data_IF_590704561932
#
_entry.id   IF_590704561932
#
_cell.length_a   1.000
_cell.length_b   1.000
_cell.length_c   1.000
_cell.angle_alpha   90.00
_cell.angle_beta   90.00
_cell.angle_gamma   90.00
#
_symmetry.space_group_name_H-M   'P 1'
#
loop_
_entity.id
_entity.type
_entity.pdbx_description
1 polymer ?
#
# COMPACT_ATOMS: atom_id res chain seq x y z
N UNK A 1 23.78 -0.52 8.29
CA UNK A 1 23.35 -0.95 9.59
C UNK A 1 23.61 -0.64 10.60
N UNK A 2 24.50 0.17 11.29
CA UNK A 2 24.56 0.61 12.63
C UNK A 2 23.38 1.44 12.60
N UNK A 3 22.60 1.82 12.32
CA UNK A 3 21.70 3.14 12.38
C UNK A 3 20.15 1.78 12.11
N UNK A 4 20.37 0.95 11.90
CA UNK A 4 19.19 -0.02 11.69
C UNK A 4 19.03 -0.77 13.36
N UNK A 5 20.21 -0.81 14.06
CA UNK A 5 20.25 -1.42 15.27
C UNK A 5 20.33 -0.47 16.11
N UNK A 6 20.45 0.73 16.21
CA UNK A 6 20.05 1.82 16.74
C UNK A 6 18.17 2.29 17.31
N UNK A 7 17.88 2.24 15.78
CA UNK A 7 16.55 2.26 15.64
C UNK A 7 15.92 0.98 16.73
N UNK A 8 16.40 -0.03 16.02
CA UNK A 8 15.89 -1.35 16.97
C UNK A 8 15.97 -1.69 18.59
N UNK A 9 16.88 -1.20 18.93
CA UNK A 9 17.34 -0.74 20.32
C UNK A 9 16.41 0.22 20.92
N UNK A 10 16.68 1.77 20.14
CA UNK A 10 15.65 2.62 20.99
C UNK A 10 14.47 2.07 20.80
N UNK A 11 13.47 1.94 19.78
CA UNK A 11 12.06 0.97 20.33
C UNK A 11 12.41 0.38 21.37
N UNK A 12 12.65 -0.60 21.31
CA UNK A 12 12.97 -1.78 22.70
C UNK A 12 12.94 -0.82 23.67
N UNK A 13 13.68 -0.25 24.08
CA UNK A 13 13.98 0.43 25.44
C UNK A 13 12.88 1.30 25.81
N UNK A 14 12.18 1.94 24.28
CA UNK A 14 11.17 2.70 24.91
C UNK A 14 9.47 1.59 25.28
N UNK A 15 9.65 1.15 24.54
CA UNK A 15 8.35 -0.45 24.44
C UNK A 15 8.67 -0.98 26.22
N UNK A 16 9.64 -1.56 26.22
CA UNK A 16 9.98 -2.33 27.91
C UNK A 16 9.54 -1.58 29.11
N UNK A 17 9.76 -0.25 29.03
CA UNK A 17 8.82 0.32 30.19
C UNK A 17 7.65 0.35 30.58
N UNK A 18 6.98 0.76 29.24
CA UNK A 18 5.61 0.78 29.32
C UNK A 18 4.40 -0.49 29.10
N UNK A 19 5.22 -2.19 28.69
CA UNK A 19 5.10 -3.26 28.96
C UNK A 19 3.20 -3.03 27.97
N UNK A 20 3.93 -1.93 27.06
CA UNK A 20 3.03 -1.85 26.33
C UNK A 20 2.78 -2.79 24.69
N UNK A 21 1.04 -3.74 24.65
CA UNK A 21 1.23 -4.45 23.54
C UNK A 21 1.19 -3.53 22.06
N UNK A 22 0.78 -2.27 22.50
CA UNK A 22 0.17 -1.62 21.33
C UNK A 22 1.42 -0.46 20.87
N UNK A 23 2.78 -1.16 21.04
CA UNK A 23 3.77 -0.21 20.68
C UNK A 23 4.24 -0.71 19.25
N UNK A 24 3.68 -0.79 18.03
CA UNK A 24 4.41 -1.20 16.88
C UNK A 24 5.39 -0.37 16.40
N UNK A 25 6.56 -0.78 15.54
CA UNK A 25 7.44 -0.50 14.89
C UNK A 25 8.57 -1.05 15.09
N UNK A 26 9.57 -0.87 14.93
CA UNK A 26 10.83 -1.64 14.39
C UNK A 26 11.65 -2.65 15.65
N UNK A 27 11.16 -1.36 16.81
CA UNK A 27 11.25 -2.36 18.27
C UNK A 27 10.26 -3.53 18.06
N UNK A 28 9.21 -3.70 17.78
CA UNK A 28 8.10 -5.11 17.94
C UNK A 28 8.77 -5.88 17.04
N UNK A 29 9.93 -6.12 16.49
CA UNK A 29 10.06 -7.09 15.19
C UNK A 29 11.84 -7.17 15.20
N UNK A 30 12.12 -8.43 14.72
CA UNK A 30 13.53 -8.98 15.02
C UNK A 30 13.69 -9.43 13.22
N UNK A 31 12.78 -9.41 12.68
CA UNK A 31 12.76 -9.17 11.40
C UNK A 31 12.92 -7.87 10.55
N UNK A 32 13.89 -8.05 9.48
CA UNK A 32 13.98 -6.91 8.41
C UNK A 32 13.92 -7.18 6.90
N UNK A 33 13.13 -6.23 6.20
CA UNK A 33 13.27 -6.68 4.97
C UNK A 33 14.31 -5.41 4.51
N UNK A 34 15.04 -5.76 3.49
CA UNK A 34 16.10 -4.84 2.82
C UNK A 34 15.51 -5.34 1.28
N UNK A 35 15.65 -4.38 0.54
CA UNK A 35 15.20 -4.45 -1.22
C UNK A 35 16.53 -2.99 -1.82
N UNK A 36 16.28 -3.58 -3.15
CA UNK A 36 16.64 -1.83 -3.71
C UNK A 36 15.84 -0.88 -3.61
N UNK A 37 16.84 0.54 -3.47
CA UNK A 37 15.76 1.31 -3.65
C UNK A 37 15.51 1.79 -5.28
N UNK A 38 14.35 2.04 -5.68
CA UNK A 38 13.53 2.22 -6.86
C UNK A 38 13.90 3.81 -6.97
N UNK A 39 14.75 4.28 -7.70
CA UNK A 39 14.81 5.47 -8.43
C UNK A 39 14.10 6.01 -8.98
N UNK A 40 12.99 7.17 -8.50
CA UNK A 40 12.64 7.77 -9.70
C UNK A 40 12.85 8.36 -10.75
N UNK A 41 11.66 8.00 -11.94
CA UNK A 41 11.96 7.77 -13.25
C UNK A 41 11.21 8.91 -14.22
N UNK A 42 10.38 9.43 -13.50
CA UNK A 42 9.70 10.71 -13.43
C UNK A 42 9.38 11.89 -13.13
N UNK A 43 10.21 12.19 -12.15
CA UNK A 43 10.45 13.60 -11.43
C UNK A 43 9.05 13.81 -10.64
N UNK A 44 8.06 12.61 -10.43
CA UNK A 44 7.28 13.00 -9.36
C UNK A 44 7.55 13.60 -7.92
N UNK A 45 6.14 14.50 -8.00
CA UNK A 45 6.00 15.17 -6.64
C UNK A 45 6.59 14.66 -5.51
N UNK A 46 6.59 15.45 -4.67
CA UNK A 46 6.85 14.84 -3.20
C UNK A 46 5.57 15.54 -2.06
N UNK A 47 5.26 14.28 -1.56
CA UNK A 47 4.41 14.93 -0.24
C UNK A 47 4.66 14.21 0.85
N UNK A 48 4.36 13.95 2.08
CA UNK A 48 4.19 13.72 3.13
C UNK A 48 6.02 13.84 4.01
N UNK A 49 6.68 14.41 3.08
CA UNK A 49 8.05 14.53 3.95
C UNK A 49 8.84 13.86 2.86
N UNK A 50 8.42 13.37 1.86
CA UNK A 50 9.98 12.29 1.00
C UNK A 50 8.48 11.47 0.41
N UNK A 51 7.79 11.31 0.71
CA UNK A 51 6.58 9.93 -0.54
C UNK A 51 6.89 10.73 -1.90
N UNK A 52 7.27 9.90 -2.90
CA UNK A 52 6.84 10.39 -4.47
C UNK A 52 5.54 9.98 -4.54
N UNK A 53 5.04 10.84 -5.28
CA UNK A 53 3.46 10.38 -5.87
C UNK A 53 3.95 9.84 -7.18
N UNK A 54 4.32 8.53 -7.29
CA UNK A 54 4.22 7.91 -8.41
C UNK A 54 2.48 7.20 -8.78
N UNK A 55 1.87 6.74 -9.85
CA UNK A 55 0.93 6.22 -10.10
C UNK A 55 1.19 4.82 -9.36
N UNK A 56 -0.19 4.39 -8.10
CA UNK A 56 -0.02 3.22 -8.01
C UNK A 56 -1.78 2.65 -8.28
N UNK A 57 -1.35 1.35 -8.21
CA UNK A 57 -2.89 0.55 -8.32
C UNK A 57 -2.70 -0.14 -7.12
N UNK A 58 -3.73 -0.40 -6.84
CA UNK A 58 -4.38 -1.55 -5.40
C UNK A 58 -5.61 -2.38 -6.12
N UNK A 59 -4.46 -3.74 -6.38
CA UNK A 59 -5.47 -4.46 -7.10
C UNK A 59 -5.60 -5.87 -6.30
N UNK A 60 -7.09 -5.89 -5.83
CA UNK A 60 -7.51 -7.32 -4.81
C UNK A 60 -7.66 -8.13 -5.85
N UNK A 61 -7.37 -9.52 -4.77
CA UNK A 61 -7.23 -10.98 -5.85
C UNK A 61 -7.69 -11.64 -4.59
N UNK A 62 -8.33 -12.80 -4.83
CA UNK A 62 -8.79 -13.99 -4.41
C UNK A 62 -7.50 -15.33 -4.73
N UNK A 63 -6.44 -15.30 -3.51
CA UNK A 63 -5.41 -16.52 -3.82
C UNK A 63 -6.02 -18.20 -3.53
N UNK A 64 -7.68 -18.18 -3.22
CA UNK A 64 -8.19 -19.49 -3.13
C UNK A 64 -8.75 -19.93 -4.48
N UNK A 65 -8.78 -18.77 -5.44
CA UNK A 65 -9.77 -19.16 -7.12
C UNK A 65 -8.83 -18.82 -7.80
N UNK A 66 -7.58 -18.05 -7.54
CA UNK A 66 -6.66 -17.41 -8.71
C UNK A 66 -7.85 -16.33 -9.41
N UNK A 67 -8.08 -15.70 -8.75
CA UNK A 67 -8.82 -14.27 -9.91
C UNK A 67 -8.42 -12.79 -9.12
N UNK A 68 -8.05 -12.27 -10.15
CA UNK A 68 -8.40 -10.56 -9.68
C UNK A 68 -10.26 -10.37 -9.59
N UNK A 69 -10.28 -9.05 -8.28
CA UNK A 69 -11.62 -9.18 -7.93
C UNK A 69 -12.10 -7.81 -8.46
N UNK A 70 -10.73 -6.95 -8.50
CA UNK A 70 -11.01 -6.00 -9.77
C UNK A 70 -9.97 -4.49 -8.58
N UNK A 71 -9.90 -3.22 -9.64
CA UNK A 71 -8.78 -2.54 -9.30
C UNK A 71 -9.20 -0.98 -9.04
N UNK A 72 -8.53 -0.54 -8.04
CA UNK A 72 -8.87 1.08 -7.31
C UNK A 72 -7.46 1.40 -7.39
N UNK A 73 -7.85 2.88 -8.18
CA UNK A 73 -6.38 3.93 -7.82
C UNK A 73 -6.25 4.44 -6.42
N UNK A 74 -4.44 3.88 -6.03
CA UNK A 74 -4.29 3.80 -4.43
C UNK A 74 -4.72 5.45 -3.98
N UNK A 75 -4.30 6.45 -5.16
CA UNK A 75 -4.70 7.93 -4.84
C UNK A 75 -5.74 8.25 -5.19
N UNK A 76 -7.09 7.84 -4.96
CA UNK A 76 -8.65 8.38 -5.40
C UNK A 76 -8.78 9.69 -4.81
N UNK A 77 -8.95 10.34 -5.82
CA UNK A 77 -9.72 12.17 -5.68
C UNK A 77 -10.40 12.31 -4.12
N UNK A 78 -11.74 11.38 -4.29
CA UNK A 78 -12.46 11.71 -3.35
C UNK A 78 -11.61 11.56 -1.85
N UNK A 79 -10.80 10.39 -1.86
CA UNK A 79 -10.09 9.69 -0.86
C UNK A 79 -9.22 10.74 -0.15
N UNK A 80 -8.35 11.42 -0.99
CA UNK A 80 -7.24 12.34 -0.75
C UNK A 80 -8.11 13.68 0.33
N UNK A 81 -8.83 14.30 -0.70
CA UNK A 81 -9.73 15.12 -0.54
C UNK A 81 -10.20 14.80 0.53
N UNK A 82 -11.14 14.08 1.13
CA UNK A 82 -11.75 13.74 2.41
C UNK A 82 -10.29 14.12 3.58
N UNK A 83 -8.90 13.50 3.48
CA UNK A 83 -7.78 13.28 4.07
C UNK A 83 -7.21 14.74 4.30
N UNK A 84 -7.35 15.43 3.19
CA UNK A 84 -6.68 16.64 3.62
C UNK A 84 -7.78 17.67 4.15
N UNK A 85 -9.29 17.33 4.17
CA UNK A 85 -10.27 18.00 4.79
C UNK A 85 -10.61 17.80 6.05
N UNK A 86 -10.31 16.58 6.64
CA UNK A 86 -10.20 15.87 8.06
C UNK A 86 -9.16 16.51 8.93
N UNK A 87 -8.13 16.00 8.15
CA UNK A 87 -6.82 16.52 8.73
C UNK A 87 -5.76 17.96 9.14
N UNK A 88 -6.57 18.61 8.63
CA UNK A 88 -6.05 19.90 8.29
C UNK A 88 -4.87 20.56 8.77
N UNK A 89 -4.74 20.07 10.34
CA UNK A 89 -3.69 20.45 11.17
C UNK A 89 -2.53 19.58 11.22
N UNK A 90 -2.86 18.51 10.61
CA UNK A 90 -1.75 17.30 10.25
C UNK A 90 -0.79 17.30 9.07
N UNK A 91 -1.56 18.08 8.17
CA UNK A 91 -0.40 18.18 6.98
C UNK A 91 0.03 19.30 6.81
N UNK A 92 1.02 19.52 6.04
CA UNK A 92 1.57 20.36 5.05
C UNK A 92 0.35 21.23 4.32
N UNK A 93 -0.14 22.30 3.88
CA UNK A 93 -0.94 22.88 3.00
C UNK A 93 0.07 22.65 1.33
N UNK A 94 1.75 22.38 1.45
CA UNK A 94 2.27 22.33 0.09
C UNK A 94 1.89 20.40 0.03
N UNK A 95 1.49 19.35 0.48
CA UNK A 95 1.38 18.31 0.02
C UNK A 95 -0.80 18.31 -0.51
N UNK A 96 -1.60 19.15 0.07
CA UNK A 96 -2.75 19.11 -0.98
C UNK A 96 -2.77 20.33 -2.39
N UNK A 97 -1.48 20.82 -2.29
CA UNK A 97 -1.61 21.59 -3.58
C UNK A 97 -0.62 20.72 -4.45
N UNK A 98 0.10 20.00 -4.03
CA UNK A 98 1.23 18.80 -4.77
C UNK A 98 0.30 17.74 -5.59
N UNK A 99 -0.56 17.53 -4.48
CA UNK A 99 -1.55 16.57 -4.80
C UNK A 99 -2.73 17.19 -6.02
N UNK A 100 -2.99 18.23 -5.58
CA UNK A 100 -3.83 18.57 -6.61
C UNK A 100 -3.67 19.19 -7.92
N UNK A 101 -2.26 19.34 -7.80
CA UNK A 101 -2.13 19.83 -8.87
C UNK A 101 -1.46 18.72 -10.23
N UNK A 102 -0.64 17.44 -9.22
CA UNK A 102 -0.71 16.05 -10.38
C UNK A 102 -1.97 14.81 -10.04
N UNK A 103 -2.57 15.18 -9.40
CA UNK A 103 -3.98 14.44 -9.68
C UNK A 103 -4.73 13.75 -10.95
N UNK A 104 -4.71 14.76 -11.97
CA UNK A 104 -5.02 14.40 -13.35
C UNK A 104 -4.00 13.63 -14.12
N UNK A 105 -2.76 13.69 -13.58
CA UNK A 105 -1.61 13.02 -14.33
C UNK A 105 -1.47 11.31 -13.65
N UNK A 106 -1.90 11.30 -12.31
CA UNK A 106 -1.97 10.00 -12.15
C UNK A 106 -3.37 9.45 -12.23
N UNK A 107 -4.42 9.93 -12.27
CA UNK A 107 -5.31 9.43 -13.15
C UNK A 107 -5.47 9.14 -14.56
N UNK A 108 -5.24 9.86 -15.07
CA UNK A 108 -4.82 9.68 -16.54
C UNK A 108 -4.32 8.20 -17.28
N UNK A 109 -3.19 8.55 -15.80
CA UNK A 109 -1.80 6.87 -16.03
C UNK A 109 -2.58 5.75 -15.29
N UNK A 110 -3.32 5.71 -14.61
CA UNK A 110 -4.30 4.88 -13.90
C UNK A 110 -5.25 4.19 -14.74
N UNK A 111 -6.01 5.58 -15.54
CA UNK A 111 -6.86 4.41 -16.82
C UNK A 111 -6.23 3.92 -17.61
N UNK A 112 -5.29 4.85 -18.30
CA UNK A 112 -4.25 3.59 -19.30
C UNK A 112 -3.94 2.32 -19.22
N UNK A 113 -3.49 2.22 -17.87
CA UNK A 113 -2.89 1.01 -17.35
C UNK A 113 -3.53 0.31 -16.50
N UNK A 114 -4.57 0.38 -15.98
CA UNK A 114 -5.24 -0.69 -15.25
C UNK A 114 -5.05 -1.85 -15.51
N UNK A 115 -5.62 -2.27 -16.69
CA UNK A 115 -5.77 -3.30 -17.50
C UNK A 115 -4.73 -4.19 -17.67
N UNK A 116 -3.59 -3.57 -18.13
CA UNK A 116 -2.32 -3.78 -18.04
C UNK A 116 -1.67 -4.43 -16.51
N UNK A 117 -1.79 -3.74 -16.24
CA UNK A 117 -1.23 -4.26 -14.34
C UNK A 117 -2.54 -5.33 -13.82
N UNK A 118 -3.93 -5.22 -14.18
CA UNK A 118 -4.74 -6.07 -13.64
C UNK A 118 -3.89 -8.13 -14.32
N UNK A 119 -3.50 -7.83 -15.77
CA UNK A 119 -3.44 -8.54 -16.19
C UNK A 119 -1.88 -9.48 -15.52
N UNK A 120 -1.13 -8.24 -15.33
CA UNK A 120 0.37 -8.72 -14.71
C UNK A 120 0.10 -9.12 -13.25
N UNK A 121 -0.73 -8.87 -12.59
CA UNK A 121 -1.25 -9.18 -11.29
C UNK A 121 -1.47 -10.34 -11.37
N UNK A 122 -2.65 -11.10 -12.38
CA UNK A 122 -3.24 -12.17 -12.43
C UNK A 122 -2.02 -13.44 -12.93
N UNK A 123 -1.00 -12.99 -13.94
CA UNK A 123 0.23 -13.86 -14.01
C UNK A 123 0.75 -14.10 -12.75
N UNK A 124 0.57 -13.36 -11.51
CA UNK A 124 1.54 -13.76 -10.42
C UNK A 124 0.70 -14.29 -9.55
N UNK A 125 -0.76 -14.50 -9.75
CA UNK A 125 -0.64 -15.50 -8.45
C UNK A 125 -1.07 -16.86 -8.51
N UNK A 126 -0.75 -17.58 -9.45
CA UNK A 126 -0.41 -18.95 -9.32
C UNK A 126 0.89 -19.04 -8.57
N UNK A 127 1.44 -18.21 -8.17
CA UNK A 127 3.10 -17.77 -7.53
C UNK A 127 2.72 -18.08 -6.22
N UNK A 128 2.24 -16.55 -6.20
CA UNK A 128 1.77 -16.92 -4.58
C UNK A 128 1.11 -17.56 -3.81
N UNK A 129 1.79 -18.22 -2.70
CA UNK A 129 1.57 -19.19 -1.92
C UNK A 129 0.59 -18.70 -0.79
N UNK A 130 -0.11 -18.05 -1.18
CA UNK A 130 -1.45 -17.12 0.12
C UNK A 130 -2.44 -18.04 -0.09
N UNK A 131 -3.34 -17.74 1.08
CA UNK A 131 -4.71 -18.24 1.27
C UNK A 131 -5.94 -16.69 1.02
N UNK A 132 -6.89 -16.68 1.10
CA UNK A 132 -7.71 -16.12 0.79
C UNK A 132 -7.67 -14.47 -0.05
N UNK A 133 -8.25 -13.44 0.31
CA UNK A 133 -8.41 -12.06 -0.25
C UNK A 133 -7.28 -11.00 0.30
N UNK A 134 -6.70 -10.31 -0.79
CA UNK A 134 -5.01 -9.30 -0.76
C UNK A 134 -5.35 -8.26 -1.13
N UNK A 135 -4.73 -7.39 -1.12
CA UNK A 135 -4.73 -6.64 -2.03
C UNK A 135 -3.47 -6.13 -2.40
N UNK A 136 -2.90 -5.88 -3.92
CA UNK A 136 -1.56 -5.96 -4.54
C UNK A 136 -1.21 -4.36 -4.79
N UNK A 137 -0.29 -3.37 -3.93
CA UNK A 137 -0.50 -1.99 -4.58
C UNK A 137 0.81 -2.48 -5.42
N UNK A 138 0.49 -1.93 -6.48
CA UNK A 138 1.27 -1.89 -7.53
C UNK A 138 1.87 -0.45 -7.69
N UNK A 139 2.93 -0.11 -7.74
CA UNK A 139 3.63 1.12 -8.45
C UNK A 139 3.97 1.35 -9.33
N UNK A 140 3.74 2.03 -10.48
CA UNK A 140 4.51 2.68 -11.83
C UNK A 140 5.83 3.65 -11.79
N UNK A 141 6.53 3.59 -12.59
CA UNK A 141 7.99 4.39 -12.41
C UNK A 141 7.86 4.33 -14.31
N UNK A 142 7.76 4.95 -14.97
CA UNK A 142 8.07 5.05 -16.45
C UNK A 142 7.11 4.04 -16.67
N UNK A 143 7.27 3.08 -17.72
CA UNK A 143 7.58 2.09 -18.40
C UNK A 143 7.49 0.62 -17.14
N UNK A 144 8.27 0.86 -15.73
CA UNK A 144 8.09 -0.55 -15.27
C UNK A 144 6.92 -0.35 -13.70
N UNK A 145 6.96 -1.67 -13.39
CA UNK A 145 5.75 -1.92 -12.73
C UNK A 145 6.42 -2.62 -11.18
N UNK A 146 6.43 -2.33 -10.32
CA UNK A 146 6.90 -2.80 -9.12
C UNK A 146 5.82 -3.23 -7.81
N UNK A 147 5.32 -4.81 -7.66
CA UNK A 147 4.82 -4.69 -6.45
C UNK A 147 5.46 -4.06 -5.09
N UNK A 148 4.49 -2.98 -4.52
CA UNK A 148 5.54 -2.31 -3.43
C UNK A 148 4.90 -2.99 -2.02
N UNK A 149 3.62 -3.36 -1.93
CA UNK A 149 3.14 -3.83 -1.01
C UNK A 149 2.18 -4.42 -1.23
N UNK A 150 1.56 -5.48 -0.22
CA UNK A 150 0.15 -6.51 0.64
C UNK A 150 -0.33 -5.97 1.37
N UNK A 151 -1.48 -6.28 1.91
CA UNK A 151 -2.54 -6.18 2.71
C UNK A 151 -3.50 -7.38 2.53
N UNK A 152 -4.50 -7.38 3.91
CA UNK A 152 -5.68 -7.72 4.08
C UNK A 152 -6.76 -7.31 2.89
N UNK A 153 -7.20 -7.63 1.60
CA UNK A 153 -8.27 -7.24 1.28
C UNK A 153 -9.36 -5.94 1.73
N UNK A 154 -9.67 -6.83 2.93
CA UNK A 154 -10.57 -6.19 3.61
C UNK A 154 -10.66 -5.29 4.42
N UNK A 155 -9.27 -5.20 4.45
CA UNK A 155 -8.41 -3.75 5.40
C UNK A 155 -7.86 -2.61 4.48
N UNK A 156 -7.73 -2.49 3.55
CA UNK A 156 -7.35 -1.95 2.70
C UNK A 156 -9.15 -0.59 1.48
N UNK A 157 -8.00 0.45 1.89
CA UNK A 157 -9.41 1.37 1.17
C UNK A 157 -9.51 0.59 -0.29
N UNK A 158 -10.81 1.47 -0.30
CA UNK A 158 -11.37 0.90 -2.09
C UNK A 158 -12.04 -0.56 -1.73
N UNK A 159 -11.59 -1.11 -1.17
CA UNK A 159 -12.38 -2.68 -1.39
C UNK A 159 -13.84 -3.00 -1.52
N UNK A 160 -14.56 -1.82 -0.54
CA UNK A 160 -16.57 -1.98 -0.70
C UNK A 160 -16.78 -1.05 -2.04
N UNK A 161 -15.66 -0.56 -2.66
CA UNK A 161 -16.30 0.26 -3.81
C UNK A 161 -15.96 -0.44 -4.75
N UNK A 162 -14.90 -1.72 -5.03
CA UNK A 162 -14.40 -2.31 -6.05
C UNK A 162 -14.85 -3.83 -6.23
N UNK A 163 -14.46 -4.23 -4.58
CA UNK A 163 -15.29 -5.77 -4.71
C UNK A 163 -16.70 -5.94 -4.96
N UNK A 164 -17.39 -6.80 -5.97
CA UNK A 164 -19.13 -7.25 -5.23
C UNK A 164 -19.30 -7.54 -4.50
N UNK A 165 -20.61 -7.79 -3.72
CA UNK A 165 -21.01 -7.85 -2.31
C UNK A 165 -20.81 -9.45 -2.41
N UNK A 166 -20.85 -9.90 -3.80
CA UNK A 166 -21.27 -11.92 -3.54
C UNK A 166 -19.30 -12.58 -3.71
N UNK A 167 -18.34 -11.35 -4.50
CA UNK A 167 -17.32 -11.77 -4.13
C UNK A 167 -16.68 -11.73 -2.78
N UNK A 168 -16.77 -10.78 -1.87
CA UNK A 168 -16.55 -10.83 -0.75
C UNK A 168 -16.62 -11.84 0.41
N UNK A 169 -15.46 -11.99 0.47
CA UNK A 169 -14.95 -13.16 1.75
C UNK A 169 -14.37 -12.21 2.89
N UNK A 170 -14.70 -12.20 4.07
CA UNK A 170 -14.06 -12.03 5.34
C UNK A 170 -12.79 -12.89 5.37
N UNK A 171 -12.01 -11.98 6.27
CA UNK A 171 -10.66 -13.07 6.64
C UNK A 171 -11.36 -13.65 8.04
N UNK A 172 -10.84 -15.13 7.74
CA UNK A 172 -11.22 -15.95 9.25
C UNK A 172 -10.87 -15.00 10.38
N UNK A 173 -10.66 -14.68 11.44
CA UNK A 173 -10.49 -14.37 12.39
C UNK A 173 -9.04 -15.26 13.30
N UNK A 174 -8.32 -15.91 12.28
CA UNK A 174 -6.83 -16.40 12.54
C UNK A 174 -6.19 -16.67 12.12
N UNK A 175 -5.91 -15.51 10.91
CA UNK A 175 -4.59 -16.06 10.09
C UNK A 175 -2.95 -15.41 10.46
N UNK A 176 -3.14 -16.40 12.13
CA UNK A 176 -1.65 -16.69 12.72
C UNK A 176 -1.22 -17.96 11.50
N UNK A 177 0.24 -17.78 11.18
CA UNK A 177 0.41 -19.19 11.05
C UNK A 177 0.60 -19.98 11.62
N UNK A 178 0.54 -21.29 12.02
CA UNK A 178 0.94 -22.37 13.19
C UNK A 178 2.74 -22.42 12.77
N UNK A 179 3.02 -21.89 13.61
CA UNK A 179 4.51 -22.19 13.44
C UNK A 179 4.77 -23.75 13.55
#
# INVERSE_FOLDING_TARGET
>A
GEYLLFIHFAACEMASPLNCPCIYGPGTTTEWVVREFIHDKENCPVIYKGLLLHTEYRVFIDCDTDRILGIYPYWDPEVMEKRFDEHRDDHDEHDAIAYRAYENTLMEKYENNKDLVSRKAAELLPDLNLKGQWSLDVMQNGDDFWLIDMALAEQSAGYLKTVKLADRRPSKENWIPEI
#
